data_IF_579448793980
#
_entry.id   IF_579448793980
#
_cell.length_a   1.000
_cell.length_b   1.000
_cell.length_c   1.000
_cell.angle_alpha   90.00
_cell.angle_beta   90.00
_cell.angle_gamma   90.00
#
_symmetry.space_group_name_H-M   'P 1'
#
loop_
_entity.id
_entity.type
_entity.pdbx_description
1 polymer ?
#
# COMPACT_ATOMS: atom_id res chain seq x y z
N UNK A 1 1.90 -15.01 -2.48
CA UNK A 1 2.81 -14.52 -1.80
C UNK A 1 2.63 -13.87 -0.37
N UNK A 2 2.41 -14.48 0.63
CA UNK A 2 2.49 -13.63 1.84
C UNK A 2 3.25 -13.28 2.66
N UNK A 3 3.14 -12.12 3.39
CA UNK A 3 4.24 -11.40 4.21
C UNK A 3 4.13 -11.85 5.91
N UNK A 4 5.37 -12.25 6.51
CA UNK A 4 5.71 -12.74 7.43
C UNK A 4 5.88 -11.68 8.70
N UNK A 5 6.44 -10.39 7.98
CA UNK A 5 7.31 -9.43 8.84
C UNK A 5 6.26 -8.11 8.90
N UNK A 6 5.16 -8.19 7.84
CA UNK A 6 4.42 -6.84 8.25
C UNK A 6 3.29 -7.09 8.71
N UNK A 7 3.16 -6.64 10.19
CA UNK A 7 1.81 -7.32 10.90
C UNK A 7 1.01 -5.48 10.89
N UNK A 8 -0.45 -6.22 10.57
CA UNK A 8 -1.61 -5.37 10.60
C UNK A 8 -1.28 -3.92 11.37
N UNK A 9 -1.10 -4.35 12.59
CA UNK A 9 -1.24 -3.26 13.91
C UNK A 9 -0.08 -2.43 13.75
N UNK A 10 1.20 -2.58 13.17
CA UNK A 10 1.59 -2.03 13.12
C UNK A 10 1.44 -0.96 11.76
N UNK A 11 0.78 -0.88 10.36
CA UNK A 11 1.08 -0.32 9.46
C UNK A 11 -0.55 0.08 9.23
N UNK A 12 -1.56 0.24 9.93
CA UNK A 12 -2.69 1.07 9.97
C UNK A 12 -2.09 2.48 10.69
N UNK A 13 -2.72 3.69 9.61
CA UNK A 13 -2.49 5.00 9.07
C UNK A 13 -1.36 5.15 8.63
N UNK A 14 -0.45 4.50 8.17
CA UNK A 14 0.20 4.50 7.08
C UNK A 14 -0.23 4.51 5.56
N UNK A 15 0.77 4.95 4.69
CA UNK A 15 0.42 5.03 3.25
C UNK A 15 1.05 3.62 2.33
N UNK A 16 -0.04 3.07 1.71
CA UNK A 16 0.48 2.21 0.69
C UNK A 16 0.69 3.41 -0.21
N UNK A 17 2.21 2.79 -1.14
CA UNK A 17 2.46 3.61 -2.62
C UNK A 17 2.56 2.57 -3.52
N UNK A 18 1.79 2.59 -4.36
CA UNK A 18 2.39 2.26 -6.12
C UNK A 18 3.74 3.39 -6.70
N UNK A 19 4.65 2.95 -7.25
CA UNK A 19 5.52 3.46 -7.46
C UNK A 19 5.43 3.54 -9.43
N UNK A 20 6.15 4.27 -10.30
CA UNK A 20 6.11 4.25 -11.86
C UNK A 20 6.63 2.42 -12.54
N UNK A 21 7.90 2.40 -12.06
CA UNK A 21 8.59 1.38 -12.87
C UNK A 21 8.78 0.12 -11.90
N UNK A 22 9.34 -0.82 -12.34
CA UNK A 22 9.87 -2.03 -11.59
C UNK A 22 10.35 -1.80 -10.44
N UNK A 23 10.38 -2.53 -9.10
CA UNK A 23 11.66 -2.26 -8.06
C UNK A 23 12.38 -3.57 -8.23
N UNK A 24 13.87 -2.79 -8.57
CA UNK A 24 14.93 -4.07 -8.56
C UNK A 24 15.36 -4.95 -7.47
N UNK A 25 14.42 -4.76 -6.43
CA UNK A 25 14.60 -5.42 -5.07
C UNK A 25 15.96 -5.32 -4.61
N UNK A 26 16.99 -4.29 -5.03
CA UNK A 26 18.23 -3.75 -4.58
C UNK A 26 18.75 -4.73 -5.29
N UNK A 27 18.70 -5.08 -6.14
CA UNK A 27 20.14 -6.22 -7.05
C UNK A 27 20.01 -5.48 -8.72
N UNK A 28 20.14 -4.02 -9.19
CA UNK A 28 20.01 -3.46 -9.74
C UNK A 28 21.44 -2.89 -10.14
N UNK A 29 21.94 -2.55 -8.57
CA UNK A 29 23.52 -2.46 -8.72
C UNK A 29 23.69 -0.35 -9.35
N UNK A 30 22.51 0.10 -9.23
CA UNK A 30 22.35 1.57 -9.16
C UNK A 30 22.56 2.05 -7.69
N UNK A 31 22.74 3.63 -7.55
CA UNK A 31 23.10 4.15 -6.40
C UNK A 31 21.54 4.17 -5.38
N UNK A 32 20.44 4.23 -6.00
CA UNK A 32 19.41 4.05 -5.02
C UNK A 32 19.01 2.51 -5.31
N UNK A 33 19.60 1.77 -5.92
CA UNK A 33 18.50 -0.23 -5.34
C UNK A 33 18.29 -0.36 -4.23
N UNK A 34 19.53 -0.13 -2.98
CA UNK A 34 19.52 -0.09 -2.08
C UNK A 34 18.73 0.68 -0.95
N UNK A 35 18.30 2.29 -1.51
CA UNK A 35 17.29 2.96 -1.51
C UNK A 35 15.71 2.75 -1.27
N UNK A 36 15.49 3.09 -2.68
CA UNK A 36 14.20 3.21 -3.30
C UNK A 36 14.03 1.97 -4.18
N UNK A 37 14.59 1.17 -4.56
CA UNK A 37 14.63 -0.21 -6.01
C UNK A 37 14.54 0.52 -6.84
N UNK A 38 15.06 1.63 -7.33
CA UNK A 38 15.26 2.29 -8.42
C UNK A 38 14.05 2.34 -9.48
N UNK A 39 12.33 2.44 -8.69
CA UNK A 39 11.64 2.37 -9.29
C UNK A 39 10.70 3.31 -9.61
N UNK A 40 11.40 4.75 -9.81
CA UNK A 40 10.83 5.86 -10.17
C UNK A 40 9.97 7.07 -9.78
N UNK A 41 8.91 7.61 -9.96
CA UNK A 41 7.94 8.25 -9.37
C UNK A 41 6.72 7.69 -8.78
N UNK A 42 5.92 8.15 -7.71
CA UNK A 42 4.94 7.82 -7.30
C UNK A 42 3.48 8.04 -7.74
N UNK A 43 3.22 6.69 -8.41
CA UNK A 43 2.08 6.71 -9.11
C UNK A 43 0.80 7.17 -8.68
N UNK A 44 0.29 6.27 -7.50
CA UNK A 44 -0.73 6.37 -6.10
C UNK A 44 -0.03 6.38 -5.16
N UNK A 45 -0.94 6.44 -4.06
CA UNK A 45 -0.65 6.27 -2.78
C UNK A 45 -2.37 5.98 -1.91
N UNK A 46 -2.50 5.40 -1.11
CA UNK A 46 -3.72 5.54 -0.38
C UNK A 46 -3.64 5.22 1.74
N UNK A 47 -4.13 5.51 2.36
CA UNK A 47 -4.07 5.73 4.00
C UNK A 47 -4.73 3.61 3.56
N UNK A 48 -3.46 3.17 4.64
CA UNK A 48 -3.72 1.32 4.90
C UNK A 48 -5.07 1.86 6.61
N UNK A 49 -6.36 1.95 6.16
CA UNK A 49 -7.35 1.96 7.39
C UNK A 49 -7.32 1.01 7.53
N UNK A 50 -8.56 0.51 9.32
CA UNK A 50 -9.16 -0.53 9.28
C UNK A 50 -10.54 -0.80 8.72
N UNK A 51 -10.64 -2.16 8.29
CA UNK A 51 -11.55 -3.04 7.86
C UNK A 51 -11.89 -3.79 8.79
N UNK A 52 -13.24 -3.68 8.61
CA UNK A 52 -14.25 -4.99 9.57
C UNK A 52 -13.98 -6.06 9.09
N UNK A 53 -13.46 -6.57 10.22
CA UNK A 53 -12.98 -8.19 10.03
C UNK A 53 -14.68 -9.07 9.27
N UNK A 54 -14.26 -10.19 9.15
CA UNK A 54 -15.77 -11.29 9.36
C UNK A 54 -16.75 -11.01 10.07
N UNK A 55 -18.16 -10.68 9.99
CA UNK A 55 -18.86 -10.66 10.11
C UNK A 55 -19.13 -9.67 11.85
N UNK A 56 -18.40 -8.60 11.74
CA UNK A 56 -17.65 -7.37 12.55
C UNK A 56 -18.84 -6.10 12.19
N UNK A 57 -19.25 -6.06 11.20
CA UNK A 57 -20.03 -4.86 10.35
C UNK A 57 -21.15 -5.42 9.77
N UNK A 58 -22.54 -5.39 9.85
CA UNK A 58 -23.46 -5.66 9.09
C UNK A 58 -23.81 -4.51 8.32
N UNK A 59 -23.46 -3.48 8.21
CA UNK A 59 -23.62 -2.17 7.29
C UNK A 59 -23.51 -2.80 5.78
N UNK A 60 -24.04 -3.21 4.68
CA UNK A 60 -23.94 -3.35 3.66
C UNK A 60 -23.98 -2.31 2.23
N UNK A 61 -24.52 -0.79 3.00
CA UNK A 61 -24.92 0.08 2.06
C UNK A 61 -24.23 1.50 2.57
N UNK A 62 -23.23 2.14 2.20
CA UNK A 62 -22.97 3.40 1.93
C UNK A 62 -23.20 4.10 1.13
N UNK A 63 -24.18 5.23 1.30
CA UNK A 63 -23.73 6.41 -0.26
C UNK A 63 -23.12 7.31 0.06
N UNK A 64 -21.90 6.98 -1.29
CA UNK A 64 -21.45 8.26 -1.69
C UNK A 64 -21.77 8.44 -2.80
N UNK A 65 -21.98 9.71 -3.15
CA UNK A 65 -22.29 10.35 -4.16
C UNK A 65 -21.78 10.70 -5.72
N UNK A 66 -20.21 10.60 -4.99
CA UNK A 66 -19.06 10.21 -6.22
C UNK A 66 -18.87 11.46 -7.13
N UNK A 67 -19.15 12.44 -7.12
CA UNK A 67 -19.58 13.73 -8.26
C UNK A 67 -18.37 14.45 -7.61
N UNK A 68 -17.48 14.05 -8.86
CA UNK A 68 -16.20 15.29 -8.97
C UNK A 68 -16.43 16.41 -9.82
#
# INVERSE_FOLDING_TARGET
MEDEQLKVWDVIGRSLIIDEGEDDLGRGGHPLSKITGNSGERLACGIIARSAGLFQNPKQICSCDGLT
#
